data_IF_796875184456
#
_entry.id   IF_796875184456
#
_cell.length_a   1.000
_cell.length_b   1.000
_cell.length_c   1.000
_cell.angle_alpha   90.00
_cell.angle_beta   90.00
_cell.angle_gamma   90.00
#
_symmetry.space_group_name_H-M   'P 1'
#
loop_
_entity.id
_entity.type
_entity.pdbx_description
1 polymer ?
#
# COMPACT_ATOMS: atom_id res chain seq x y z
N UNK A 1 5.09 37.69 -6.23
CA UNK A 1 4.36 37.33 -5.32
C UNK A 1 5.40 38.12 -3.96
N UNK A 2 5.35 39.55 -3.46
CA UNK A 2 6.27 39.76 -2.73
C UNK A 2 5.81 39.26 -1.48
N UNK A 3 7.27 38.62 -1.08
CA UNK A 3 7.45 37.69 0.48
C UNK A 3 7.29 38.86 1.54
N UNK A 4 5.94 39.18 2.23
CA UNK A 4 5.89 40.08 3.18
C UNK A 4 6.34 39.30 4.96
N UNK A 5 7.53 39.54 5.40
CA UNK A 5 7.72 38.55 6.68
C UNK A 5 7.00 38.80 7.75
N UNK A 6 6.23 37.82 8.00
CA UNK A 6 5.24 38.57 9.14
C UNK A 6 6.06 38.87 10.63
N UNK A 7 5.31 40.44 10.88
CA UNK A 7 6.21 41.16 11.64
C UNK A 7 5.72 41.04 13.02
N UNK A 8 4.44 40.37 13.50
CA UNK A 8 3.57 40.07 14.54
C UNK A 8 3.11 38.79 14.83
N UNK A 9 3.05 38.81 16.04
CA UNK A 9 2.49 36.78 17.00
C UNK A 9 1.49 36.93 16.00
N UNK A 10 0.40 37.93 15.99
CA UNK A 10 -0.73 37.66 15.27
C UNK A 10 -0.80 37.39 13.44
N UNK A 11 -0.19 38.26 12.86
CA UNK A 11 0.34 37.64 11.63
C UNK A 11 0.88 36.03 11.59
N UNK A 12 1.68 35.74 12.15
CA UNK A 12 2.42 34.66 12.37
C UNK A 12 1.60 33.70 12.73
N UNK A 13 -0.34 33.60 13.33
CA UNK A 13 -0.71 32.83 14.02
C UNK A 13 -1.79 32.29 12.31
N UNK A 14 -1.89 34.04 11.87
CA UNK A 14 -3.25 33.84 10.83
C UNK A 14 -2.86 33.52 9.33
N UNK A 15 -1.13 33.47 9.37
CA UNK A 15 -0.18 32.73 8.20
C UNK A 15 -0.66 31.02 8.45
N UNK A 16 -0.39 30.73 9.72
CA UNK A 16 -0.58 29.54 10.49
C UNK A 16 -1.88 28.84 10.04
N UNK A 17 -2.67 29.31 10.41
CA UNK A 17 -3.95 29.41 10.01
C UNK A 17 -4.79 28.57 8.51
N UNK A 18 -3.87 29.90 8.21
CA UNK A 18 -4.13 29.93 6.43
C UNK A 18 -3.70 28.72 5.99
N UNK A 19 -2.18 28.61 6.29
CA UNK A 19 -1.54 27.39 5.76
C UNK A 19 -2.07 26.19 5.89
N UNK A 20 -2.51 25.58 7.40
CA UNK A 20 -2.68 24.78 7.43
C UNK A 20 -4.60 24.68 6.84
N UNK A 21 -5.42 25.33 6.60
CA UNK A 21 -6.69 25.67 5.61
C UNK A 21 -6.29 25.03 4.32
N UNK A 22 -5.44 25.79 3.65
CA UNK A 22 -4.36 25.46 2.29
C UNK A 22 -4.26 23.89 2.27
N UNK A 23 -3.35 23.57 2.96
CA UNK A 23 -2.96 22.15 2.90
C UNK A 23 -4.10 21.05 2.85
N UNK A 24 -5.51 21.24 3.91
CA UNK A 24 -6.39 20.58 4.13
C UNK A 24 -7.31 20.57 3.61
N UNK A 25 -7.98 21.97 2.81
CA UNK A 25 -9.13 21.63 1.67
C UNK A 25 -8.65 22.60 0.38
N UNK A 26 -7.89 24.13 0.36
CA UNK A 26 -8.18 24.62 -1.11
C UNK A 26 -7.00 23.55 -1.80
N UNK A 27 -5.94 22.96 -1.44
CA UNK A 27 -5.41 22.33 -2.77
C UNK A 27 -6.09 21.56 -2.91
N UNK A 28 -7.08 21.18 -2.48
CA UNK A 28 -8.03 19.64 -3.01
C UNK A 28 -9.20 19.95 -4.39
N UNK A 29 -9.50 21.33 -4.09
CA UNK A 29 -10.28 22.32 -4.64
C UNK A 29 -9.62 22.93 -5.98
N UNK A 30 -8.31 22.67 -5.94
CA UNK A 30 -7.87 23.49 -7.47
C UNK A 30 -7.77 21.97 -8.44
N UNK A 31 -8.61 22.30 -9.65
CA UNK A 31 -8.76 20.99 -10.79
C UNK A 31 -6.97 21.49 -11.61
N UNK A 32 -6.62 20.41 -11.66
CA UNK A 32 -4.89 20.23 -11.98
C UNK A 32 -5.07 20.11 -13.66
N UNK A 33 -6.22 20.02 -13.97
CA UNK A 33 -6.57 19.99 -15.45
C UNK A 33 -6.35 21.78 -16.07
N UNK A 34 -6.92 22.20 -14.88
CA UNK A 34 -7.37 23.83 -15.68
C UNK A 34 -5.70 24.37 -15.34
N UNK A 35 -4.64 24.55 -14.84
CA UNK A 35 -3.36 24.69 -14.55
C UNK A 35 -2.62 24.32 -15.62
N UNK A 36 -1.07 25.28 -16.04
CA UNK A 36 -0.07 25.24 -16.99
C UNK A 36 0.91 23.66 -16.36
N UNK A 37 1.27 23.07 -16.63
CA UNK A 37 2.20 21.39 -17.14
C UNK A 37 2.38 21.85 -15.67
N UNK A 38 4.21 22.91 -15.93
CA UNK A 38 4.55 23.12 -14.27
C UNK A 38 3.94 23.30 -13.01
N UNK A 39 3.11 24.10 -12.89
CA UNK A 39 2.45 24.44 -12.01
C UNK A 39 1.17 22.95 -11.09
N UNK A 40 0.77 22.17 -12.19
CA UNK A 40 -0.06 21.46 -12.31
C UNK A 40 0.70 20.20 -12.09
N UNK A 41 2.05 19.59 -12.30
CA UNK A 41 3.01 18.99 -11.57
C UNK A 41 3.61 19.38 -9.63
N UNK A 42 3.39 20.11 -9.58
CA UNK A 42 4.10 20.70 -8.49
C UNK A 42 2.89 20.37 -7.46
N UNK A 43 1.83 21.11 -7.97
CA UNK A 43 0.80 20.64 -6.89
C UNK A 43 -0.23 19.33 -6.80
N UNK A 44 0.26 18.37 -8.03
CA UNK A 44 0.35 17.15 -7.78
C UNK A 44 1.18 16.33 -6.77
N UNK A 45 2.36 16.79 -7.00
CA UNK A 45 3.28 16.21 -5.78
C UNK A 45 3.50 16.54 -4.57
N UNK A 46 3.05 17.52 -4.13
CA UNK A 46 2.61 18.44 -2.98
C UNK A 46 1.40 17.64 -2.64
N UNK A 47 0.23 17.00 -3.38
CA UNK A 47 -0.97 16.15 -3.12
C UNK A 47 -0.52 14.89 -2.63
N UNK A 48 0.65 13.87 -3.71
CA UNK A 48 0.95 12.96 -3.03
C UNK A 48 1.58 12.84 -2.04
N UNK A 49 2.88 13.99 -1.23
CA UNK A 49 3.47 13.57 -0.42
C UNK A 49 2.22 14.04 1.21
N UNK A 50 1.28 14.67 0.76
CA UNK A 50 0.33 15.19 2.06
C UNK A 50 -0.42 13.77 2.13
N UNK A 51 -0.66 13.48 1.09
CA UNK A 51 -1.81 12.20 1.00
C UNK A 51 -0.86 11.06 1.84
N UNK A 52 0.36 11.13 1.38
CA UNK A 52 0.76 9.46 1.67
C UNK A 52 1.20 10.22 3.26
N UNK A 53 1.52 11.23 3.95
CA UNK A 53 1.71 11.16 5.59
C UNK A 53 0.59 11.57 6.11
N UNK A 54 -0.45 11.70 5.57
CA UNK A 54 -2.18 11.58 5.92
C UNK A 54 -2.77 10.00 5.81
N UNK A 55 -1.68 9.19 5.11
CA UNK A 55 -2.57 7.90 4.68
C UNK A 55 -1.61 7.23 6.13
N UNK A 56 -0.39 7.63 6.06
CA UNK A 56 0.46 6.85 7.10
C UNK A 56 -0.30 6.73 8.65
N UNK A 57 -1.11 8.16 8.62
CA UNK A 57 -1.69 8.36 10.78
C UNK A 57 -2.65 7.75 10.22
N UNK A 58 -3.33 7.57 9.64
CA UNK A 58 -4.93 6.92 9.26
C UNK A 58 -4.98 5.68 9.05
N UNK A 59 -4.21 5.18 8.63
CA UNK A 59 -3.59 3.62 8.74
C UNK A 59 -3.11 2.78 9.74
N UNK A 60 -2.27 3.61 10.63
CA UNK A 60 -1.67 3.71 12.04
C UNK A 60 -0.43 2.27 11.87
N UNK A 61 0.18 3.16 10.47
CA UNK A 61 1.55 2.87 9.94
C UNK A 61 2.45 2.49 11.00
N UNK A 62 3.28 3.14 12.02
CA UNK A 62 3.62 3.21 13.24
C UNK A 62 2.85 2.24 14.40
N UNK A 63 2.08 1.40 14.27
CA UNK A 63 1.80 0.44 15.15
C UNK A 63 1.83 -0.86 14.28
N UNK A 64 1.61 -0.47 13.46
CA UNK A 64 1.50 -1.86 12.20
C UNK A 64 3.21 -2.10 12.03
N UNK A 65 4.54 -0.91 11.94
CA UNK A 65 5.70 -1.42 11.68
C UNK A 65 6.11 -1.93 12.96
N UNK A 66 5.46 -1.74 14.38
CA UNK A 66 5.74 -2.04 15.79
C UNK A 66 5.81 -4.02 15.65
N UNK A 67 4.59 -3.98 15.21
CA UNK A 67 3.76 -5.39 15.34
C UNK A 67 4.27 -6.35 14.22
N UNK A 68 5.06 -5.36 13.00
CA UNK A 68 5.88 -6.38 12.13
C UNK A 68 7.35 -6.57 12.57
N UNK A 69 8.33 -5.36 13.72
CA UNK A 69 9.06 -5.79 14.29
C UNK A 69 9.12 -6.64 14.70
N UNK A 70 7.84 -6.93 15.89
CA UNK A 70 7.93 -8.30 16.54
C UNK A 70 7.88 -9.38 15.52
N UNK A 71 7.21 -9.53 15.06
CA UNK A 71 6.99 -10.86 13.98
C UNK A 71 7.95 -11.01 13.31
N UNK A 72 9.30 -9.83 12.85
CA UNK A 72 10.30 -10.25 12.07
C UNK A 72 11.01 -10.89 13.20
N UNK A 73 11.20 -10.07 14.75
CA UNK A 73 12.08 -11.01 15.74
C UNK A 73 12.06 -12.26 15.63
N UNK A 74 10.53 -12.39 16.03
CA UNK A 74 10.13 -14.19 16.22
C UNK A 74 11.15 -15.16 15.00
N UNK A 75 10.86 -14.62 13.70
CA UNK A 75 11.12 -15.52 13.06
C UNK A 75 12.14 -15.15 12.40
N UNK A 76 13.08 -14.41 12.59
CA UNK A 76 14.31 -14.39 12.24
C UNK A 76 15.32 -15.58 12.28
N UNK A 77 14.68 -16.62 13.08
CA UNK A 77 15.65 -17.55 13.64
C UNK A 77 15.28 -18.83 12.33
N UNK A 78 14.01 -18.74 12.42
CA UNK A 78 13.23 -19.78 11.16
C UNK A 78 13.51 -19.22 9.51
N UNK A 79 13.22 -18.08 9.14
CA UNK A 79 14.07 -17.46 8.02
C UNK A 79 15.31 -17.45 7.86
N UNK A 80 16.37 -17.47 8.91
CA UNK A 80 17.21 -17.74 8.33
C UNK A 80 17.65 -19.40 8.59
N UNK A 81 16.95 -19.94 8.83
CA UNK A 81 17.11 -21.37 9.11
C UNK A 81 16.95 -21.86 7.45
N UNK A 82 15.60 -21.36 6.91
CA UNK A 82 14.98 -21.37 5.52
C UNK A 82 15.90 -21.21 4.61
N UNK A 83 16.77 -19.95 4.86
CA UNK A 83 17.39 -19.60 3.50
C UNK A 83 18.93 -20.16 3.62
N UNK A 84 19.07 -20.82 4.99
CA UNK A 84 20.67 -21.89 4.98
C UNK A 84 20.40 -22.90 4.52
N UNK A 85 19.14 -23.31 4.98
CA UNK A 85 18.54 -24.85 4.07
C UNK A 85 18.44 -25.02 2.76
N UNK A 86 18.22 -23.83 2.01
CA UNK A 86 18.06 -24.00 0.14
C UNK A 86 19.66 -23.37 -0.36
N UNK A 87 20.17 -22.33 0.86
CA UNK A 87 21.75 -22.59 0.51
C UNK A 87 22.56 -23.57 0.08
N UNK A 88 22.24 -24.69 1.62
CA UNK A 88 22.97 -25.73 1.61
C UNK A 88 22.47 -26.96 0.86
N UNK A 89 20.85 -26.87 -0.02
CA UNK A 89 20.89 -27.94 -0.73
C UNK A 89 21.54 -27.21 -2.01
N UNK A 90 21.81 -26.23 -2.41
CA UNK A 90 22.37 -26.09 -3.67
C UNK A 90 24.16 -26.00 -3.51
N UNK A 91 24.60 -26.04 -2.54
CA UNK A 91 26.06 -25.74 -2.32
C UNK A 91 26.40 -24.59 -1.91
N UNK A 92 25.97 -23.37 -1.88
CA UNK A 92 26.23 -22.18 -1.54
C UNK A 92 26.27 -21.82 -0.04
N UNK A 93 26.26 -22.03 1.27
CA UNK A 93 26.02 -22.04 2.44
C UNK A 93 27.04 -20.91 3.05
N UNK A 94 28.28 -21.53 2.48
CA UNK A 94 29.19 -20.69 3.18
C UNK A 94 29.40 -19.33 2.14
N UNK A 95 29.18 -19.06 1.28
CA UNK A 95 29.24 -17.91 -0.06
C UNK A 95 28.02 -17.36 0.54
N UNK A 96 26.82 -17.53 1.07
CA UNK A 96 25.21 -16.77 1.62
C UNK A 96 26.00 -16.22 2.63
N UNK A 97 26.44 -16.72 3.90
CA UNK A 97 27.25 -16.14 4.99
C UNK A 97 27.73 -15.01 4.71
N UNK A 98 29.17 -15.35 4.02
CA UNK A 98 29.25 -14.16 3.51
C UNK A 98 28.94 -13.11 3.14
N UNK A 99 28.41 -13.35 2.44
CA UNK A 99 27.79 -12.08 1.54
C UNK A 99 26.43 -11.26 2.75
N UNK A 100 25.94 -12.31 3.47
CA UNK A 100 25.12 -11.23 4.98
C UNK A 100 26.07 -10.52 5.56
N UNK A 101 27.36 -11.10 5.84
CA UNK A 101 28.32 -10.46 6.61
C UNK A 101 28.62 -8.87 6.26
N UNK A 102 28.91 -8.96 4.99
CA UNK A 102 29.09 -7.79 4.07
C UNK A 102 28.03 -7.13 3.55
N UNK A 103 26.88 -7.32 3.80
CA UNK A 103 25.57 -6.49 3.71
C UNK A 103 25.06 -5.97 4.58
N UNK A 104 25.51 -6.08 5.92
CA UNK A 104 24.81 -5.81 7.42
C UNK A 104 26.05 -5.27 8.19
N UNK A 105 27.10 -4.96 7.79
CA UNK A 105 27.64 -4.46 8.50
C UNK A 105 27.49 -3.33 9.90
N UNK A 106 28.10 -4.07 10.92
CA UNK A 106 27.64 -3.45 12.20
C UNK A 106 26.90 -4.19 13.14
N UNK A 107 26.53 -5.34 12.43
CA UNK A 107 25.17 -6.55 12.83
C UNK A 107 25.91 -7.65 13.22
N UNK A 108 27.40 -7.89 13.39
CA UNK A 108 28.20 -9.13 12.78
C UNK A 108 27.40 -10.24 14.57
N UNK A 109 27.44 -9.54 15.58
CA UNK A 109 27.84 -10.30 16.86
C UNK A 109 25.79 -11.08 16.82
N UNK A 110 24.58 -10.10 16.00
CA UNK A 110 23.58 -10.35 15.97
C UNK A 110 23.57 -11.85 14.83
N UNK A 111 23.88 -11.84 13.67
CA UNK A 111 24.25 -12.13 12.54
C UNK A 111 24.90 -13.67 13.23
N UNK A 112 26.24 -13.71 13.60
CA UNK A 112 26.61 -14.98 14.45
C UNK A 112 25.73 -15.49 15.47
N UNK A 113 24.73 -15.09 16.45
CA UNK A 113 23.95 -15.72 16.97
C UNK A 113 23.32 -16.19 16.22
N UNK A 114 22.04 -15.43 15.29
CA UNK A 114 21.16 -16.22 14.14
C UNK A 114 21.09 -17.50 13.10
N UNK A 115 23.09 -17.40 12.44
CA UNK A 115 23.16 -18.28 12.20
C UNK A 115 23.26 -19.62 12.65
N UNK A 116 24.07 -19.24 14.12
CA UNK A 116 24.27 -20.33 14.97
C UNK A 116 23.29 -20.96 14.69
N UNK A 117 21.80 -20.51 15.58
CA UNK A 117 20.78 -21.40 16.13
C UNK A 117 20.05 -21.57 14.45
N UNK A 118 20.15 -21.03 13.75
CA UNK A 118 20.10 -21.25 12.34
C UNK A 118 19.81 -22.75 11.89
N UNK A 119 21.63 -22.89 12.16
CA UNK A 119 22.37 -24.36 11.60
C UNK A 119 22.19 -25.19 12.69
N UNK A 120 22.16 -24.84 13.99
CA UNK A 120 21.60 -25.85 15.21
C UNK A 120 20.10 -26.31 15.10
N UNK A 121 19.24 -25.79 14.54
CA UNK A 121 17.80 -26.33 13.91
C UNK A 121 17.83 -27.34 12.78
N UNK A 122 18.84 -26.53 11.89
CA UNK A 122 18.78 -27.61 10.48
C UNK A 122 19.33 -28.94 10.70
N UNK A 123 20.61 -28.64 12.02
CA UNK A 123 21.27 -30.18 12.59
C UNK A 123 20.09 -31.16 13.59
N UNK A 124 19.43 -30.16 14.19
CA UNK A 124 18.64 -30.97 14.65
C UNK A 124 17.58 -31.94 13.54
N UNK A 125 17.07 -31.55 12.73
CA UNK A 125 15.94 -31.86 11.67
C UNK A 125 17.02 -33.11 11.18
N UNK A 126 17.77 -33.38 10.87
CA UNK A 126 18.46 -34.33 10.26
C UNK A 126 17.80 -35.39 11.02
N UNK A 127 16.75 -36.10 10.01
CA UNK A 127 16.52 -37.66 9.99
C UNK A 127 15.30 -37.95 10.74
N UNK A 128 14.29 -38.69 10.31
CA UNK A 128 12.87 -39.80 10.82
C UNK A 128 11.68 -38.55 10.75
N UNK A 129 10.75 -38.72 11.75
CA UNK A 129 9.20 -38.11 11.10
C UNK A 129 9.44 -36.43 12.18
N UNK A 130 10.41 -36.62 13.02
CA UNK A 130 10.98 -35.31 14.02
C UNK A 130 11.17 -34.25 13.12
N UNK A 131 12.33 -34.57 11.92
CA UNK A 131 13.04 -33.96 11.14
C UNK A 131 11.35 -33.04 10.09
N UNK A 132 10.84 -33.84 9.31
CA UNK A 132 9.62 -33.46 8.83
C UNK A 132 8.53 -32.49 9.81
N UNK A 133 8.37 -32.94 10.87
CA UNK A 133 7.44 -31.66 11.89
C UNK A 133 8.47 -30.59 11.84
N UNK A 134 9.26 -30.64 12.25
CA UNK A 134 10.21 -29.40 12.60
C UNK A 134 10.18 -28.25 11.45
N UNK A 135 10.80 -28.63 9.99
CA UNK A 135 10.74 -28.65 8.71
C UNK A 135 8.76 -27.46 8.60
N UNK A 136 8.09 -28.44 8.74
CA UNK A 136 6.86 -27.82 8.88
C UNK A 136 6.67 -26.60 9.84
N UNK A 137 7.21 -27.01 10.93
CA UNK A 137 6.75 -25.58 11.71
C UNK A 137 7.74 -24.19 11.34
N UNK A 138 8.86 -24.30 10.87
CA UNK A 138 10.00 -23.35 10.52
C UNK A 138 9.60 -22.97 9.04
N UNK A 139 8.59 -23.72 7.84
CA UNK A 139 8.06 -23.30 7.06
C UNK A 139 6.64 -22.35 7.34
N UNK A 140 5.60 -22.42 8.41
CA UNK A 140 4.72 -22.25 8.82
C UNK A 140 4.78 -20.91 9.50
N UNK A 141 6.13 -20.91 10.17
CA UNK A 141 6.82 -19.89 10.85
C UNK A 141 6.90 -18.37 9.76
N UNK A 142 7.51 -18.87 8.49
CA UNK A 142 7.87 -17.80 7.19
C UNK A 142 6.65 -17.51 6.81
N UNK A 143 5.14 -18.19 6.45
CA UNK A 143 4.29 -18.24 5.88
C UNK A 143 4.17 -16.88 6.89
N UNK A 144 3.55 -17.19 7.79
CA UNK A 144 3.16 -16.32 9.09
C UNK A 144 3.71 -15.20 8.98
N UNK A 145 4.77 -15.05 8.87
CA UNK A 145 5.36 -13.12 8.61
C UNK A 145 5.36 -12.65 7.42
N UNK A 146 5.24 -13.69 6.34
CA UNK A 146 5.00 -12.56 4.84
C UNK A 146 3.48 -12.26 4.27
N UNK A 147 2.58 -13.36 5.79
CA UNK A 147 1.18 -13.02 5.61
C UNK A 147 0.73 -11.44 6.59
N UNK A 148 1.42 -11.62 7.27
CA UNK A 148 1.61 -10.32 7.97
C UNK A 148 2.27 -9.16 7.10
N UNK A 149 3.28 -9.05 6.62
CA UNK A 149 3.79 -8.02 5.23
C UNK A 149 3.04 -8.01 4.49
N UNK A 150 2.30 -8.97 3.82
CA UNK A 150 1.02 -8.74 3.28
C UNK A 150 -0.15 -8.31 3.14
N UNK A 151 -1.15 -8.37 4.98
CA UNK A 151 -1.64 -8.03 5.40
C UNK A 151 -1.44 -6.44 5.49
N UNK A 152 -0.40 -6.09 5.97
CA UNK A 152 -0.16 -4.88 6.58
C UNK A 152 -0.74 -3.62 4.93
N UNK A 153 0.10 -4.37 3.49
CA UNK A 153 0.12 -3.81 2.70
C UNK A 153 -0.88 -3.82 1.80
N UNK A 154 -1.24 -4.49 2.20
CA UNK A 154 -3.28 -4.50 1.74
C UNK A 154 -4.20 -3.51 2.50
N UNK A 155 -3.69 -3.82 3.42
CA UNK A 155 -4.27 -2.97 4.37
C UNK A 155 -4.32 -0.89 3.48
N UNK A 156 -3.16 -0.70 3.29
CA UNK A 156 -2.71 0.13 2.97
C UNK A 156 -3.03 0.50 1.84
N UNK A 157 -3.15 -0.35 1.10
CA UNK A 157 -4.08 -0.72 -0.25
C UNK A 157 -5.63 -0.68 -0.52
N UNK A 158 -6.08 -0.21 0.27
CA UNK A 158 -7.79 -1.05 1.11
C UNK A 158 -8.51 -1.74 0.27
N UNK A 159 -7.52 -2.86 0.12
CA UNK A 159 -7.89 -4.17 -0.39
C UNK A 159 -8.62 -4.78 0.44
N UNK A 160 -10.03 -5.69 0.37
CA UNK A 160 -10.68 -6.14 1.12
C UNK A 160 -10.74 -7.32 0.79
N UNK A 161 -10.26 -7.98 -0.11
CA UNK A 161 -10.03 -9.23 -0.73
C UNK A 161 -8.76 -10.10 -0.37
N UNK A 162 -8.78 -10.90 0.87
CA UNK A 162 -7.86 -11.92 0.74
C UNK A 162 -6.98 -12.71 0.17
N UNK A 163 -6.00 -13.13 -0.45
CA UNK A 163 -5.45 -14.01 -1.79
C UNK A 163 -5.85 -15.43 -1.00
N UNK A 164 -6.51 -16.40 -2.10
CA UNK A 164 -6.78 -17.98 -1.44
C UNK A 164 -5.47 -18.26 -1.12
N UNK A 165 -5.85 -19.63 0.07
CA UNK A 165 -4.65 -20.30 0.40
C UNK A 165 -3.46 -20.73 -0.37
N UNK A 166 -4.24 -21.43 -1.02
CA UNK A 166 -3.53 -22.26 -2.51
C UNK A 166 -2.16 -20.72 -3.02
N UNK A 167 -2.47 -20.25 -3.56
CA UNK A 167 -1.97 -18.87 -3.85
C UNK A 167 -1.31 -18.35 -3.14
N UNK A 168 -1.31 -18.30 -1.88
CA UNK A 168 -0.34 -17.40 -0.79
C UNK A 168 0.73 -18.52 -0.66
N UNK A 169 0.16 -19.67 -0.75
CA UNK A 169 1.15 -21.22 -0.39
C UNK A 169 2.02 -20.86 -1.46
N UNK A 170 1.93 -20.90 -2.70
CA UNK A 170 2.75 -20.99 -3.69
C UNK A 170 3.45 -20.03 -4.21
N UNK A 171 2.74 -18.60 -4.22
CA UNK A 171 3.75 -17.26 -3.72
C UNK A 171 5.16 -17.32 -3.44
N UNK A 172 4.03 -17.08 -1.60
CA UNK A 172 5.55 -17.25 -0.54
C UNK A 172 6.72 -18.57 -0.68
N UNK A 173 6.33 -19.95 -1.33
CA UNK A 173 7.21 -21.01 -1.37
C UNK A 173 8.15 -20.33 -2.40
N UNK A 174 7.86 -19.94 -3.72
CA UNK A 174 8.59 -18.96 -4.95
C UNK A 174 9.30 -17.97 -4.13
N UNK A 175 8.86 -17.01 -3.29
CA UNK A 175 9.62 -16.30 -2.64
C UNK A 175 10.98 -17.01 -1.63
N UNK A 176 10.21 -17.46 -1.07
CA UNK A 176 11.45 -18.67 -0.49
C UNK A 176 12.83 -18.97 -1.04
N UNK A 177 12.12 -19.65 -1.88
CA UNK A 177 13.31 -20.43 -2.78
C UNK A 177 14.02 -19.95 -3.65
N UNK A 178 13.66 -18.65 -4.28
CA UNK A 178 14.37 -17.91 -4.87
C UNK A 178 15.57 -16.34 -4.36
N UNK A 179 14.74 -16.05 -3.17
CA UNK A 179 15.32 -15.19 -2.22
C UNK A 179 17.03 -15.18 -1.96
N UNK A 180 17.35 -16.62 -1.38
CA UNK A 180 18.60 -16.44 -1.22
C UNK A 180 19.34 -16.60 -2.37
N UNK A 181 18.82 -17.06 -3.16
CA UNK A 181 19.50 -17.02 -5.43
C UNK A 181 19.95 -15.76 -5.33
N UNK A 182 19.00 -15.01 -5.76
CA UNK A 182 19.22 -13.40 -5.53
C UNK A 182 19.78 -12.48 -4.95
N UNK A 183 20.27 -12.85 -3.19
CA UNK A 183 20.76 -12.17 -2.75
C UNK A 183 22.34 -12.49 -2.84
N UNK A 184 22.59 -14.22 -3.46
CA UNK A 184 23.97 -14.31 -4.39
C UNK A 184 24.29 -13.96 -5.30
N UNK A 185 23.31 -13.55 -6.02
CA UNK A 185 23.29 -12.87 -7.32
C UNK A 185 23.91 -11.53 -7.64
N UNK A 186 22.84 -10.79 -6.42
CA UNK A 186 23.40 -9.62 -6.32
C UNK A 186 25.00 -9.22 -5.55
N UNK A 187 25.32 -10.12 -4.96
CA UNK A 187 26.67 -9.82 -4.32
C UNK A 187 27.85 -10.02 -5.78
N UNK A 188 27.30 -11.53 -6.36
CA UNK A 188 28.16 -11.80 -7.61
C UNK A 188 28.53 -11.11 -8.95
N UNK A 189 27.40 -10.61 -9.04
CA UNK A 189 26.88 -9.38 -10.16
C UNK A 189 27.56 -8.00 -9.78
N UNK A 190 28.01 -7.50 -8.22
CA UNK A 190 28.62 -6.56 -7.93
C UNK A 190 30.43 -6.90 -7.78
N UNK A 191 30.75 -7.81 -7.49
CA UNK A 191 31.91 -8.48 -7.70
C UNK A 191 32.56 -8.57 -9.10
N UNK A 192 31.80 -9.25 -9.79
CA UNK A 192 32.16 -8.91 -11.29
C UNK A 192 32.16 -7.84 -12.12
N UNK A 193 31.53 -6.95 -11.86
CA UNK A 193 31.26 -5.53 -12.58
C UNK A 193 32.19 -5.09 -12.46
N UNK A 194 32.74 -4.63 -10.75
CA UNK A 194 33.55 -3.94 -10.19
C UNK A 194 35.03 -4.32 -11.22
N UNK A 195 35.36 -5.90 -11.27
CA UNK A 195 36.20 -6.85 -11.13
C UNK A 195 36.60 -6.50 -13.00
N UNK A 196 35.23 -7.00 -13.93
CA UNK A 196 35.10 -6.36 -15.24
C UNK A 196 35.60 -5.24 -15.77
N UNK A 197 34.73 -4.13 -15.05
CA UNK A 197 35.20 -2.59 -15.26
C UNK A 197 36.61 -2.04 -14.95
N UNK A 198 37.39 -2.66 -13.50
CA UNK A 198 38.46 -2.49 -13.01
C UNK A 198 39.48 -2.86 -14.30
N UNK A 199 39.40 -4.25 -14.86
CA UNK A 199 40.53 -4.67 -15.79
C UNK A 199 40.29 -3.83 -16.89
N UNK A 200 39.14 -3.63 -17.60
CA UNK A 200 38.83 -2.81 -18.61
C UNK A 200 39.56 -1.19 -18.70
N UNK A 201 39.01 -0.63 -17.39
CA UNK A 201 40.00 0.54 -17.35
C UNK A 201 41.02 0.71 -17.34
N UNK A 202 41.81 -0.26 -17.17
CA UNK A 202 43.29 -1.20 -17.08
C UNK A 202 43.97 -1.06 -18.33
N UNK A 203 43.12 -1.83 -18.97
CA UNK A 203 43.76 -2.07 -20.32
C UNK A 203 43.54 -1.16 -21.65
N UNK A 204 42.48 -0.14 -21.70
CA UNK A 204 42.31 0.59 -22.56
C UNK A 204 42.37 2.50 -22.10
N UNK A 205 43.22 2.70 -22.19
CA UNK A 205 44.00 4.64 -21.97
C UNK A 205 43.08 5.14 -21.96
N UNK A 206 42.08 5.34 -23.28
CA UNK A 206 40.82 6.11 -23.48
C UNK A 206 39.80 6.15 -22.45
N UNK A 207 39.75 4.68 -21.72
CA UNK A 207 38.68 4.64 -20.53
C UNK A 207 39.27 5.25 -19.49
N UNK A 208 40.74 5.64 -19.40
CA UNK A 208 41.07 6.24 -18.10
C UNK A 208 40.21 7.30 -17.65
N UNK A 209 39.81 8.50 -18.83
CA UNK A 209 39.14 9.61 -18.79
C UNK A 209 37.22 9.31 -18.22
N UNK A 210 36.90 7.85 -18.38
CA UNK A 210 35.44 7.59 -18.47
C UNK A 210 35.70 6.88 -16.50
N UNK A 211 36.93 6.89 -16.30
CA UNK A 211 36.71 5.98 -14.72
C UNK A 211 36.60 6.75 -13.75
N UNK A 212 36.25 8.25 -13.79
CA UNK A 212 35.34 8.47 -12.43
C UNK A 212 34.22 8.10 -12.78
N UNK A 213 33.44 8.60 -13.80
CA UNK A 213 32.10 8.10 -14.35
C UNK A 213 31.64 6.93 -14.23
N UNK A 214 32.37 5.94 -14.71
CA UNK A 214 32.22 4.48 -13.88
C UNK A 214 32.37 3.79 -12.33
N UNK A 215 32.93 4.82 -11.89
CA UNK A 215 33.49 4.81 -10.43
C UNK A 215 32.04 5.36 -9.79
N UNK A 216 31.96 6.02 -10.26
CA UNK A 216 30.39 6.54 -9.78
C UNK A 216 28.91 5.84 -9.89
N UNK A 217 29.15 4.82 -10.99
CA UNK A 217 27.90 5.03 -11.52
C UNK A 217 27.65 3.12 -10.79
N UNK A 218 29.10 2.48 -10.18
CA UNK A 218 29.51 1.51 -9.48
C UNK A 218 28.59 1.72 -7.92
N UNK A 219 29.38 3.49 -7.47
CA UNK A 219 28.93 3.48 -6.11
C UNK A 219 27.28 3.74 -5.77
N UNK A 220 26.48 4.08 -7.19
CA UNK A 220 25.00 3.84 -7.31
C UNK A 220 24.51 2.27 -7.23
N UNK A 221 25.34 1.30 -7.73
CA UNK A 221 24.60 0.66 -7.44
C UNK A 221 23.71 -0.22 -6.24
N UNK A 222 24.37 -0.26 -5.21
CA UNK A 222 23.74 -0.72 -4.12
C UNK A 222 21.97 0.25 -3.75
N UNK A 223 22.23 1.33 -4.14
CA UNK A 223 21.15 1.80 -4.72
C UNK A 223 19.66 1.95 -5.29
N UNK A 224 20.20 0.95 -6.45
CA UNK A 224 19.48 1.01 -7.60
C UNK A 224 19.11 -1.01 -7.03
N UNK A 225 19.90 -1.58 -6.51
CA UNK A 225 19.54 -2.92 -5.98
C UNK A 225 18.30 -2.42 -4.90
N UNK A 226 18.50 -1.76 -4.09
CA UNK A 226 17.32 -1.78 -3.00
C UNK A 226 15.91 -1.04 -3.70
N UNK A 227 16.17 -0.11 -4.27
CA UNK A 227 14.96 0.93 -4.96
C UNK A 227 14.83 -0.10 -5.94
N UNK A 228 15.46 -1.50 -6.40
CA UNK A 228 14.44 -2.22 -7.26
C UNK A 228 13.28 -3.66 -6.10
N UNK A 229 14.78 -3.60 -5.11
CA UNK A 229 13.75 -4.48 -4.46
C UNK A 229 12.40 -4.17 -3.91
N UNK A 230 12.30 -2.73 -3.02
CA UNK A 230 11.23 -1.94 -2.67
C UNK A 230 9.94 -1.65 -3.60
N UNK A 231 10.63 -1.43 -4.62
CA UNK A 231 9.96 -1.39 -6.03
C UNK A 231 8.79 -2.75 -5.96
N UNK A 232 9.74 -3.83 -6.30
CA UNK A 232 9.21 -5.46 -6.72
C UNK A 232 7.84 -5.89 -5.27
N UNK A 233 8.80 -5.14 -4.02
CA UNK A 233 7.91 -5.57 -3.12
C UNK A 233 6.48 -4.87 -2.90
N UNK A 234 6.75 -3.49 -3.37
CA UNK A 234 5.20 -2.83 -3.22
C UNK A 234 4.34 -3.16 -4.34
N UNK A 235 4.85 -3.92 -5.69
CA UNK A 235 4.20 -4.22 -6.80
C UNK A 235 3.05 -5.59 -6.62
N UNK A 236 4.58 -6.37 -6.33
CA UNK A 236 3.80 -8.18 -6.14
C UNK A 236 3.02 -8.31 -4.53
N UNK A 237 3.26 -7.57 -3.47
CA UNK A 237 2.82 -8.30 -2.29
C UNK A 237 1.44 -7.97 -1.78
N UNK A 238 1.35 -6.28 -2.29
CA UNK A 238 -0.64 -6.24 -2.16
C UNK A 238 -1.61 -7.12 -3.34
N UNK A 239 -2.68 -7.42 -2.84
CA UNK A 239 -3.37 -8.09 -3.58
C UNK A 239 -3.75 -7.27 -4.50
N UNK A 240 -3.48 -6.26 -5.13
CA UNK A 240 -4.33 -5.21 -6.00
C UNK A 240 -3.46 -5.04 -7.14
N UNK A 241 -3.78 -4.16 -8.13
CA UNK A 241 -2.87 -4.12 -9.49
C UNK A 241 -2.31 -2.68 -9.13
N UNK A 242 -1.27 -2.92 -8.88
CA UNK A 242 0.23 -1.59 -8.67
C UNK A 242 0.55 -1.38 -9.47
N UNK A 243 0.58 0.10 -10.10
CA UNK A 243 1.09 0.64 -11.74
C UNK A 243 2.44 0.94 -11.34
N UNK A 244 3.57 0.09 -11.99
CA UNK A 244 5.05 0.12 -12.08
C UNK A 244 5.30 1.48 -11.76
N UNK A 245 4.80 2.60 -12.37
CA UNK A 245 5.14 4.16 -12.02
C UNK A 245 5.08 4.35 -10.19
N UNK A 246 4.06 4.17 -10.18
CA UNK A 246 3.89 4.18 -8.36
C UNK A 246 4.77 3.45 -7.43
N UNK A 247 4.65 2.17 -7.81
CA UNK A 247 5.48 1.00 -7.36
C UNK A 247 7.20 1.74 -6.98
N UNK A 248 7.75 2.25 -8.33
CA UNK A 248 9.02 2.92 -8.50
C UNK A 248 9.00 3.98 -7.96
N UNK A 249 8.49 4.90 -7.64
CA UNK A 249 8.33 6.29 -6.68
C UNK A 249 8.49 5.95 -5.63
N UNK A 250 7.47 4.74 -4.79
CA UNK A 250 7.95 4.49 -3.79
C UNK A 250 9.13 3.86 -3.17
N UNK A 251 9.31 2.76 -4.01
CA UNK A 251 10.58 2.11 -4.25
C UNK A 251 11.94 3.08 -4.25
N UNK A 252 11.77 3.90 -4.90
CA UNK A 252 13.15 4.53 -4.81
C UNK A 252 13.48 5.95 -3.68
N UNK A 253 11.96 5.86 -3.20
CA UNK A 253 11.99 7.32 -2.07
C UNK A 253 12.14 6.49 -1.01
N UNK A 254 11.53 5.36 -0.62
CA UNK A 254 11.53 4.21 0.53
C UNK A 254 13.08 3.97 0.60
N UNK A 255 13.81 3.62 -1.13
CA UNK A 255 15.40 2.89 -0.85
C UNK A 255 16.02 3.74 -0.60
N UNK A 256 16.17 4.87 -0.92
CA UNK A 256 16.93 6.72 -0.70
C UNK A 256 16.69 6.57 1.16
N UNK A 257 15.63 6.74 1.27
CA UNK A 257 15.62 6.78 3.14
C UNK A 257 16.21 5.71 3.76
N UNK A 258 15.97 4.58 3.27
CA UNK A 258 16.65 3.61 4.20
C UNK A 258 18.05 3.57 3.92
N UNK A 259 18.95 3.43 3.18
CA UNK A 259 20.12 4.17 2.85
C UNK A 259 20.83 5.24 3.38
N UNK A 260 19.61 6.28 4.08
CA UNK A 260 20.58 6.89 4.79
C UNK A 260 20.18 6.83 5.85
N UNK A 261 19.38 6.18 6.16
CA UNK A 261 18.84 5.74 7.83
C UNK A 261 19.71 4.22 8.35
N UNK A 262 20.57 3.64 7.34
CA UNK A 262 21.69 2.51 7.16
C UNK A 262 22.95 3.48 7.44
N UNK A 263 23.24 4.58 6.78
CA UNK A 263 24.54 4.71 7.21
C UNK A 263 24.40 5.72 8.58
N UNK A 264 23.20 6.54 8.76
CA UNK A 264 23.28 7.17 10.29
C UNK A 264 23.32 6.29 11.16
N UNK A 265 22.83 4.99 10.91
CA UNK A 265 22.91 3.70 12.31
C UNK A 265 24.15 3.05 12.08
N UNK A 266 24.71 3.34 11.06
CA UNK A 266 26.31 2.16 11.07
C UNK A 266 27.28 3.32 11.77
N UNK A 267 27.01 5.08 11.76
CA UNK A 267 27.41 6.18 12.49
C UNK A 267 27.26 6.27 13.90
N UNK A 268 26.02 6.14 14.22
CA UNK A 268 25.41 5.96 15.54
C UNK A 268 26.07 4.98 16.32
N UNK A 269 26.17 3.67 15.70
CA UNK A 269 26.67 2.39 16.24
C UNK A 269 27.99 2.33 16.84
N UNK A 270 29.31 2.97 15.89
CA UNK A 270 30.30 3.12 16.02
C UNK A 270 30.85 4.56 16.84
N UNK A 271 29.97 5.60 17.01
CA UNK A 271 29.76 6.24 18.32
C UNK A 271 29.61 5.96 19.63
N UNK A 272 28.63 5.35 19.44
CA UNK A 272 28.41 3.97 20.98
C UNK A 272 28.87 2.84 21.97
N UNK A 273 29.67 2.36 20.42
CA UNK A 273 30.89 1.64 20.72
C UNK A 273 31.91 2.07 21.87
N UNK A 274 31.84 3.74 21.38
CA UNK A 274 32.64 4.39 22.42
C UNK A 274 32.32 4.36 24.00
N UNK A 275 30.79 4.36 24.14
CA UNK A 275 30.40 4.23 25.14
C UNK A 275 29.61 3.21 25.91
N UNK A 276 30.36 1.49 25.27
CA UNK A 276 30.07 0.34 25.65
C UNK A 276 30.88 -0.36 26.78
N UNK A 277 31.33 0.61 27.80
CA UNK A 277 31.76 0.54 29.06
C UNK A 277 30.64 -0.38 30.10
N UNK A 278 29.71 0.72 30.31
CA UNK A 278 28.51 0.00 30.86
C UNK A 278 27.20 -0.79 30.50
N UNK A 279 27.13 -0.70 28.80
CA UNK A 279 25.91 -1.63 28.16
C UNK A 279 26.15 -3.39 27.80
N UNK A 280 27.71 -3.33 27.66
CA UNK A 280 28.67 -4.26 26.60
C UNK A 280 27.58 -5.02 25.73
N UNK A 281 27.83 -6.08 25.16
CA UNK A 281 26.66 -6.70 24.35
C UNK A 281 25.83 -7.05 24.71
N UNK A 282 24.76 -6.19 25.81
CA UNK A 282 23.93 -6.11 25.77
C UNK A 282 22.77 -5.05 25.22
N UNK A 283 23.50 -4.11 24.52
CA UNK A 283 23.68 -2.77 23.61
C UNK A 283 23.02 -3.54 22.27
N UNK A 284 23.14 -4.98 22.13
CA UNK A 284 23.45 -4.63 20.69
C UNK A 284 21.75 -5.35 20.20
N UNK A 285 21.23 -5.81 21.13
CA UNK A 285 19.48 -5.99 20.51
C UNK A 285 18.52 -5.17 21.06
N UNK A 286 18.93 -4.26 21.98
CA UNK A 286 17.98 -2.59 21.63
C UNK A 286 18.42 -1.81 19.88
N UNK A 287 19.69 -1.80 19.93
CA UNK A 287 19.72 -1.28 18.65
C UNK A 287 19.45 -2.26 17.24
N UNK A 288 19.23 -3.51 17.55
CA UNK A 288 19.13 -4.08 16.06
C UNK A 288 17.60 -3.98 15.94
N UNK A 289 16.52 -3.88 17.35
CA UNK A 289 15.23 -4.10 17.26
C UNK A 289 15.03 -2.45 16.89
N UNK A 290 15.41 -0.93 17.33
CA UNK A 290 15.20 -0.12 16.37
C UNK A 290 15.68 0.03 14.95
N UNK A 291 16.55 -0.91 15.24
CA UNK A 291 17.00 -0.63 13.07
C UNK A 291 15.86 -1.42 12.17
N UNK A 292 15.27 -2.24 12.89
CA UNK A 292 14.32 -3.15 12.37
C UNK A 292 12.69 -2.21 12.04
N UNK A 293 12.33 -1.52 13.51
CA UNK A 293 11.11 -0.41 13.94
C UNK A 293 11.61 0.56 12.66
N UNK A 294 12.87 1.17 12.39
CA UNK A 294 13.13 2.49 11.49
C UNK A 294 12.85 1.66 9.96
N UNK A 295 13.15 0.39 9.84
CA UNK A 295 13.33 0.18 8.37
C UNK A 295 11.55 -0.45 8.43
N UNK A 296 10.65 -0.64 9.15
CA UNK A 296 9.66 -0.89 8.52
C UNK A 296 8.66 -0.01 8.71
N UNK A 297 8.96 1.28 9.38
CA UNK A 297 8.74 2.98 9.16
C UNK A 297 8.74 3.18 7.91
N UNK A 298 9.67 3.10 7.29
CA UNK A 298 10.57 3.63 5.97
C UNK A 298 9.33 3.01 4.79
N UNK A 299 9.49 1.08 5.08
CA UNK A 299 8.64 -0.23 4.09
C UNK A 299 7.29 0.77 4.03
N UNK A 300 6.31 0.88 5.16
CA UNK A 300 5.24 1.37 5.28
C UNK A 300 5.02 2.75 4.55
N UNK A 301 5.95 3.93 5.17
CA UNK A 301 5.95 5.02 4.10
C UNK A 301 5.29 4.82 2.55
N UNK A 302 7.15 4.14 2.73
CA UNK A 302 6.94 3.86 0.75
C UNK A 302 5.28 3.67 0.45
N UNK A 303 5.18 2.63 0.89
CA UNK A 303 4.09 1.61 0.31
C UNK A 303 2.56 2.95 0.26
N UNK A 304 2.44 3.61 1.08
CA UNK A 304 2.00 4.48 1.31
C UNK A 304 2.07 5.98 0.46
N UNK A 305 3.01 6.10 -0.01
CA UNK A 305 3.89 7.27 -0.99
C UNK A 305 3.40 6.69 -2.06
N UNK A 306 3.48 4.86 -2.59
CA UNK A 306 3.15 4.28 -3.63
C UNK A 306 1.81 4.36 -4.02
N UNK A 307 0.87 4.19 -2.70
CA UNK A 307 -0.76 4.09 -3.01
C UNK A 307 -1.06 5.77 -3.58
N UNK A 308 -0.63 7.05 -2.73
CA UNK A 308 -0.50 8.18 -3.33
C UNK A 308 -0.34 8.29 -4.12
N UNK A 309 0.71 8.07 -5.11
CA UNK A 309 1.08 8.53 -6.33
C UNK A 309 0.01 7.77 -7.32
N UNK A 310 -0.48 6.05 -7.28
CA UNK A 310 -1.62 5.93 -7.96
C UNK A 310 -3.01 6.62 -7.84
N UNK A 311 -3.10 6.89 -6.78
CA UNK A 311 -4.53 7.32 -6.22
C UNK A 311 -4.65 8.96 -6.39
N UNK A 312 -3.84 9.36 -6.70
CA UNK A 312 -3.96 11.17 -6.09
C UNK A 312 -5.08 12.17 -7.06
N UNK A 313 -4.91 11.50 -8.03
CA UNK A 313 -6.27 12.13 -9.09
C UNK A 313 -7.27 11.79 -8.68
N UNK A 314 -7.72 10.72 -7.50
CA UNK A 314 -9.17 10.11 -7.38
C UNK A 314 -9.25 11.08 -5.99
N UNK A 315 -8.44 11.65 -5.30
CA UNK A 315 -8.83 12.15 -4.00
C UNK A 315 -9.33 14.00 -4.14
N UNK A 316 -9.26 14.48 -5.58
CA UNK A 316 -9.99 15.62 -5.77
C UNK A 316 -11.28 15.55 -5.23
N UNK A 317 -11.89 17.05 -4.75
CA UNK A 317 -12.50 17.66 -3.99
C UNK A 317 -13.17 16.08 -2.60
N UNK A 318 -11.83 15.82 -2.26
CA UNK A 318 -12.68 15.06 -1.21
C UNK A 318 -12.77 15.32 0.51
N UNK A 319 -12.16 16.53 0.71
CA UNK A 319 -13.21 17.34 1.76
C UNK A 319 -14.70 17.59 1.58
N UNK A 320 -14.78 18.07 0.13
CA UNK A 320 -16.33 18.46 -0.06
C UNK A 320 -17.04 17.16 -0.25
N UNK A 321 -16.89 15.96 -0.71
CA UNK A 321 -17.32 14.68 -0.74
C UNK A 321 -18.07 13.77 0.50
N UNK A 322 -17.25 14.44 1.60
CA UNK A 322 -17.35 14.03 3.48
C UNK A 322 -18.61 14.88 3.85
N UNK A 323 -18.81 15.74 2.64
CA UNK A 323 -19.48 16.71 3.95
C UNK A 323 -21.00 17.19 2.48
N UNK A 324 -21.09 16.02 1.69
CA UNK A 324 -22.27 15.94 0.66
C UNK A 324 -23.36 15.75 1.47
N UNK A 325 -24.67 16.53 1.54
CA UNK A 325 -25.92 16.49 1.97
C UNK A 325 -26.70 14.97 1.35
N UNK A 326 -27.79 15.03 2.38
CA UNK A 326 -28.44 13.46 1.94
C UNK A 326 -28.96 13.75 0.77
N UNK A 327 -30.20 14.68 0.44
CA UNK A 327 -30.20 15.00 -0.32
C UNK A 327 -29.66 14.77 -2.02
N UNK A 328 -28.38 15.86 -2.04
CA UNK A 328 -27.67 15.68 -3.19
C UNK A 328 -26.67 14.55 -3.67
N UNK A 329 -26.56 13.84 -2.62
CA UNK A 329 -26.41 12.15 -2.65
C UNK A 329 -27.38 11.23 -3.12
N UNK A 330 -28.48 11.33 -2.82
CA UNK A 330 -29.38 10.39 -3.69
C UNK A 330 -29.72 11.39 -5.11
N UNK A 331 -29.57 12.34 -5.44
CA UNK A 331 -29.43 13.02 -6.94
C UNK A 331 -28.27 12.23 -7.34
N UNK A 332 -27.10 12.23 -6.72
CA UNK A 332 -25.90 11.60 -7.22
C UNK A 332 -25.72 10.32 -7.72
N UNK A 333 -26.59 9.69 -6.79
CA UNK A 333 -26.93 8.22 -6.74
C UNK A 333 -28.15 7.77 -7.78
N UNK A 334 -28.64 8.77 -7.88
CA UNK A 334 -30.11 7.92 -9.23
C UNK A 334 -29.00 8.39 -10.68
N UNK A 335 -27.94 9.05 -11.08
CA UNK A 335 -27.51 9.36 -12.14
C UNK A 335 -26.65 8.45 -12.43
N UNK A 336 -26.00 7.87 -11.50
CA UNK A 336 -24.92 6.85 -11.61
C UNK A 336 -25.89 5.51 -12.10
N UNK A 337 -26.73 5.19 -11.37
CA UNK A 337 -27.86 4.19 -11.66
C UNK A 337 -28.30 4.05 -13.02
N UNK A 338 -28.89 5.67 -13.83
CA UNK A 338 -28.87 5.92 -14.79
C UNK A 338 -28.33 5.98 -15.73
N UNK A 339 -27.02 6.15 -15.39
CA UNK A 339 -25.76 6.05 -16.06
C UNK A 339 -26.10 3.99 -16.96
N UNK A 340 -25.75 3.41 -15.21
CA UNK A 340 -25.36 1.78 -16.30
C UNK A 340 -26.36 1.36 -16.58
N UNK A 341 -28.19 2.09 -16.14
CA UNK A 341 -28.82 1.07 -16.83
C UNK A 341 -29.30 1.88 -17.81
N UNK A 342 -28.72 2.64 -18.95
CA UNK A 342 -28.81 3.24 -19.98
C UNK A 342 -27.60 2.90 -21.02
N UNK A 343 -26.69 2.34 -20.08
CA UNK A 343 -25.41 1.90 -21.05
C UNK A 343 -25.52 0.04 -20.59
N UNK A 344 -26.71 -0.45 -20.64
CA UNK A 344 -26.90 -2.08 -19.75
C UNK A 344 -27.86 -2.21 -21.27
N UNK A 345 -29.13 -0.82 -21.29
CA UNK A 345 -30.19 -1.01 -22.15
C UNK A 345 -29.82 -0.78 -23.56
N UNK A 346 -28.62 -0.70 -23.99
CA UNK A 346 -27.86 -0.03 -25.09
C UNK A 346 -27.00 -1.38 -25.44
N UNK A 347 -26.32 -1.90 -24.80
CA UNK A 347 -25.94 -3.29 -24.54
C UNK A 347 -24.45 -3.35 -24.40
N UNK A 348 -24.11 -1.99 -23.62
CA UNK A 348 -22.60 -1.98 -23.74
C UNK A 348 -22.04 -2.36 -22.70
N UNK A 349 -20.23 -2.21 -22.87
CA UNK A 349 -19.45 -3.24 -21.76
C UNK A 349 -19.81 -2.62 -20.69
N UNK A 350 -20.01 -3.43 -18.77
CA UNK A 350 -20.07 -3.26 -17.59
C UNK A 350 -19.03 -1.49 -17.85
N UNK A 351 -19.05 -0.92 -16.85
CA UNK A 351 -18.10 0.18 -16.75
C UNK A 351 -17.55 0.10 -15.01
N UNK A 352 -15.97 0.54 -15.37
CA UNK A 352 -15.43 0.55 -14.13
C UNK A 352 -15.81 2.05 -13.14
N UNK A 353 -15.81 2.31 -12.00
CA UNK A 353 -15.60 2.97 -11.29
C UNK A 353 -15.12 4.74 -11.74
N UNK A 354 -13.49 4.30 -12.05
CA UNK A 354 -12.98 5.36 -13.28
C UNK A 354 -13.82 6.20 -14.35
N UNK A 355 -14.41 4.95 -14.85
CA UNK A 355 -15.41 5.30 -16.53
C UNK A 355 -16.46 6.37 -15.77
N UNK A 356 -16.91 5.83 -14.86
CA UNK A 356 -18.26 6.40 -14.56
C UNK A 356 -18.34 7.53 -13.80
N UNK A 357 -16.96 7.92 -13.00
CA UNK A 357 -16.25 9.39 -12.56
C UNK A 357 -15.55 10.18 -13.59
N UNK A 358 -15.42 9.69 -14.91
CA UNK A 358 -15.06 10.30 -16.01
C UNK A 358 -16.14 10.93 -16.66
N UNK A 359 -17.39 9.99 -17.15
CA UNK A 359 -18.60 10.22 -17.86
C UNK A 359 -19.36 11.28 -16.95
N UNK A 360 -19.68 11.08 -15.51
CA UNK A 360 -20.23 12.08 -14.84
C UNK A 360 -19.51 13.35 -14.12
N UNK A 361 -18.02 13.52 -14.52
CA UNK A 361 -17.34 14.35 -14.03
C UNK A 361 -18.09 14.75 -12.37
N UNK A 362 -17.60 13.02 -12.00
CA UNK A 362 -17.93 13.25 -10.58
C UNK A 362 -16.58 12.69 -9.89
N UNK A 363 -16.03 13.38 -8.82
CA UNK A 363 -14.77 12.83 -7.49
C UNK A 363 -15.19 11.28 -7.97
N UNK A 364 -14.21 10.52 -7.85
CA UNK A 364 -14.16 9.06 -7.86
C UNK A 364 -14.44 8.27 -6.56
N UNK A 365 -14.06 9.17 -5.90
CA UNK A 365 -14.17 8.21 -3.77
C UNK A 365 -16.16 8.61 -3.69
N UNK A 366 -16.34 9.72 -4.51
CA UNK A 366 -17.97 9.61 -4.02
C UNK A 366 -18.55 8.37 -5.06
N UNK A 367 -18.28 8.61 -6.13
CA UNK A 367 -18.74 7.48 -7.13
C UNK A 367 -18.56 5.74 -6.11
N UNK A 368 -17.11 5.75 -5.98
CA UNK A 368 -16.77 4.48 -5.11
C UNK A 368 -17.97 4.25 -3.93
N UNK A 369 -17.87 5.16 -2.74
CA UNK A 369 -18.88 5.34 -1.97
C UNK A 369 -20.59 4.69 -2.69
N UNK A 370 -21.08 5.67 -3.28
CA UNK A 370 -22.25 5.73 -3.72
C UNK A 370 -22.38 3.91 -4.73
N UNK A 371 -21.67 3.88 -5.35
CA UNK A 371 -21.39 2.19 -5.65
C UNK A 371 -21.89 1.26 -4.83
N UNK A 372 -20.54 1.83 -3.78
CA UNK A 372 -21.28 0.51 -2.70
C UNK A 372 -22.19 0.29 -1.85
N UNK A 373 -22.74 1.66 -1.83
CA UNK A 373 -24.33 1.49 -1.55
C UNK A 373 -25.68 0.64 -2.13
N UNK A 374 -25.10 1.18 -3.62
CA UNK A 374 -25.97 0.51 -4.68
C UNK A 374 -25.73 -1.58 -5.10
N UNK A 375 -24.42 -1.53 -4.71
CA UNK A 375 -24.04 -3.22 -4.39
C UNK A 375 -24.80 -3.74 -3.21
N UNK A 376 -24.69 -2.74 -2.15
CA UNK A 376 -25.32 -3.66 -0.35
C UNK A 376 -26.64 -3.65 -0.79
N UNK A 377 -27.36 -2.78 -1.54
CA UNK A 377 -28.86 -2.53 -1.68
C UNK A 377 -29.46 -3.69 -2.99
N UNK A 378 -27.81 -4.34 -3.82
CA UNK A 378 -28.48 -5.68 -4.41
C UNK A 378 -29.31 -4.47 -5.53
N UNK A 379 -28.77 -3.22 -6.28
CA UNK A 379 -29.29 -2.63 -7.10
C UNK A 379 -28.54 -2.78 -8.44
N UNK A 380 -26.98 -2.66 -8.17
CA UNK A 380 -25.98 -3.04 -8.86
C UNK A 380 -25.53 -4.21 -8.30
N UNK A 381 -24.70 -4.80 -9.56
CA UNK A 381 -23.84 -6.10 -9.51
C UNK A 381 -22.22 -5.56 -9.75
N UNK A 382 -21.26 -6.13 -8.99
CA UNK A 382 -20.19 -6.46 -9.59
C UNK A 382 -19.76 -7.17 -10.56
N UNK A 383 -19.10 -7.18 -11.76
CA UNK A 383 -18.81 -8.17 -12.61
C UNK A 383 -17.05 -8.02 -13.19
N UNK A 384 -16.23 -9.34 -13.73
CA UNK A 384 -14.47 -9.16 -14.23
C UNK A 384 -14.89 -8.62 -15.20
N UNK A 385 -14.27 -7.34 -15.69
CA UNK A 385 -13.42 -7.34 -17.02
C UNK A 385 -12.67 -8.27 -17.43
N UNK A 386 -12.53 -8.31 -19.06
CA UNK A 386 -11.12 -9.29 -19.18
C UNK A 386 -9.84 -8.99 -19.17
N UNK A 387 -9.73 -7.89 -18.11
CA UNK A 387 -8.68 -7.62 -17.62
C UNK A 387 -8.52 -8.07 -16.26
N UNK A 388 -7.52 -8.95 -16.20
CA UNK A 388 -7.72 -9.69 -14.60
C UNK A 388 -7.54 -8.23 -13.79
N UNK A 389 -8.28 -8.42 -12.29
CA UNK A 389 -8.46 -7.46 -11.34
C UNK A 389 -9.31 -6.19 -11.66
N UNK A 390 -9.63 -6.00 -12.97
CA UNK A 390 -10.76 -4.63 -12.48
C UNK A 390 -11.97 -4.93 -12.42
N UNK A 391 -12.85 -4.37 -11.96
CA UNK A 391 -14.38 -4.16 -11.59
C UNK A 391 -14.91 -3.42 -12.37
N UNK A 392 -15.76 -4.07 -12.40
CA UNK A 392 -17.13 -3.34 -13.77
C UNK A 392 -18.24 -3.47 -13.22
N UNK A 393 -19.41 -2.36 -13.02
CA UNK A 393 -20.65 -2.50 -12.29
C UNK A 393 -21.41 -2.77 -13.96
N UNK A 394 -22.74 -3.13 -13.13
CA UNK A 394 -23.85 -3.42 -14.18
C UNK A 394 -25.59 -3.56 -13.01
N UNK A 395 -26.24 -3.39 -13.81
CA UNK A 395 -27.80 -3.49 -12.86
C UNK A 395 -28.21 -4.51 -12.82
N UNK A 396 -27.84 -5.10 -11.04
CA UNK A 396 -28.69 -6.45 -10.69
C UNK A 396 -29.97 -6.99 -10.98
N UNK A 397 -31.07 -5.70 -11.24
CA UNK A 397 -32.05 -6.19 -11.34
C UNK A 397 -32.46 -6.03 -12.69
N UNK A 398 -34.12 -6.12 -13.05
CA UNK A 398 -34.79 -6.13 -13.87
C UNK A 398 -34.73 -4.15 -14.54
N UNK A 399 -34.25 -4.19 -15.41
CA UNK A 399 -34.41 -1.84 -15.76
C UNK A 399 -35.52 -1.92 -16.08
N UNK A 400 -36.40 -2.59 -16.00
CA UNK A 400 -37.93 -2.31 -16.89
C UNK A 400 -38.69 -2.10 -15.14
N UNK A 401 -38.16 -1.97 -13.84
CA UNK A 401 -38.79 -2.03 -12.56
C UNK A 401 -37.54 -0.77 -12.23
N UNK A 402 -36.81 -0.11 -12.71
CA UNK A 402 -36.07 0.48 -11.91
C UNK A 402 -36.38 1.89 -11.82
N UNK A 403 -37.51 2.35 -11.39
CA UNK A 403 -37.90 3.68 -11.34
C UNK A 403 -37.15 4.25 -10.12
N UNK A 404 -37.10 5.44 -10.00
CA UNK A 404 -36.91 6.93 -9.05
C UNK A 404 -36.89 6.08 -7.82
N UNK A 405 -37.73 5.96 -7.38
CA UNK A 405 -38.50 5.35 -6.20
C UNK A 405 -38.07 4.10 -5.84
N UNK A 406 -38.10 3.51 -7.12
CA UNK A 406 -37.80 1.76 -6.08
C UNK A 406 -36.24 1.85 -6.02
N UNK A 407 -34.89 2.64 -6.53
CA UNK A 407 -33.90 2.77 -6.42
C UNK A 407 -33.44 3.29 -4.68
N UNK A 408 -34.25 4.56 -4.86
CA UNK A 408 -34.01 4.91 -3.30
C UNK A 408 -34.77 4.83 -2.04
N UNK A 409 -35.71 3.51 -2.52
CA UNK A 409 -36.41 2.88 -1.19
C UNK A 409 -35.44 1.80 -0.70
N UNK A 410 -34.70 1.02 -1.99
CA UNK A 410 -33.81 0.21 -2.01
C UNK A 410 -32.70 0.43 -0.93
N UNK A 411 -32.11 1.56 -1.32
CA UNK A 411 -31.04 2.26 -0.56
C UNK A 411 -31.62 2.39 0.90
N UNK A 412 -32.54 3.03 0.83
CA UNK A 412 -33.21 3.26 2.40
C UNK A 412 -33.93 1.76 3.38
N UNK A 413 -33.84 0.92 2.77
CA UNK A 413 -34.35 -0.19 3.34
C UNK A 413 -32.85 -0.97 3.58
N UNK A 414 -31.95 -0.50 2.54
CA UNK A 414 -29.99 -1.45 3.26
C UNK A 414 -30.10 -1.29 4.60
N UNK A 415 -30.15 -2.31 5.21
CA UNK A 415 -29.51 -2.12 6.97
C UNK A 415 -30.41 -3.41 7.82
N UNK A 416 -30.70 -2.99 8.78
CA UNK A 416 -31.45 -3.89 9.92
C UNK A 416 -32.24 -3.16 10.20
N UNK A 417 -33.74 -3.45 10.68
CA UNK A 417 -34.56 -2.82 10.73
C UNK A 417 -35.53 -3.80 12.29
N UNK A 418 -34.58 -5.11 12.67
CA UNK A 418 -35.20 -5.49 14.07
C UNK A 418 -34.45 -5.57 14.96
N UNK A 419 -34.39 -4.13 15.20
CA UNK A 419 -33.39 -3.81 16.56
C UNK A 419 -34.83 -3.66 17.64
N UNK A 420 -34.83 -3.70 18.59
CA UNK A 420 -35.66 -4.01 19.60
C UNK A 420 -35.67 -2.94 20.68
N UNK A 421 -36.74 -1.55 20.11
CA UNK A 421 -37.56 -0.40 20.27
C UNK A 421 -38.93 -0.56 21.06
N UNK A 422 -39.24 0.36 21.76
CA UNK A 422 -40.48 0.46 22.06
C UNK A 422 -41.55 0.78 21.16
N UNK A 423 -42.49 0.09 20.89
CA UNK A 423 -43.14 0.12 20.07
C UNK A 423 -44.54 1.06 20.66
N UNK A 424 -44.19 2.60 20.56
CA UNK A 424 -45.30 2.78 21.21
C UNK A 424 -46.66 3.62 20.35
N UNK A 425 -47.52 4.56 20.04
CA UNK A 425 -48.43 5.10 19.95
C UNK A 425 -47.83 5.65 18.44
N UNK A 426 -46.96 6.77 19.39
CA UNK A 426 -46.06 7.81 18.28
C UNK A 426 -45.81 6.91 17.08
N UNK A 427 -44.78 6.17 17.40
CA UNK A 427 -43.88 5.18 16.92
C UNK A 427 -44.36 4.79 15.70
N UNK A 428 -45.68 4.27 15.70
CA UNK A 428 -47.27 3.33 14.60
C UNK A 428 -46.92 4.48 13.58
N UNK A 429 -48.06 5.68 14.69
CA UNK A 429 -48.40 6.86 13.59
C UNK A 429 -46.96 7.23 12.68
N UNK A 430 -46.37 7.75 13.13
CA UNK A 430 -45.08 7.82 12.66
C UNK A 430 -44.91 6.85 11.67
N UNK A 431 -44.32 5.62 11.92
CA UNK A 431 -44.31 4.65 10.71
C UNK A 431 -45.44 4.42 9.39
N UNK A 432 -46.72 5.00 10.12
CA UNK A 432 -47.74 4.77 9.22
C UNK A 432 -47.58 5.97 7.91
N UNK A 433 -47.40 6.98 9.01
CA UNK A 433 -46.91 8.62 7.87
C UNK A 433 -46.28 8.86 6.99
N UNK A 434 -44.65 7.64 7.53
CA UNK A 434 -44.27 7.54 6.43
C UNK A 434 -44.35 6.36 4.99
N UNK A 435 -44.69 5.09 5.66
CA UNK A 435 -45.23 4.35 4.69
C UNK A 435 -46.37 4.83 3.81
N UNK A 436 -47.16 6.10 3.96
CA UNK A 436 -48.16 6.96 3.03
C UNK A 436 -47.72 7.60 1.95
N UNK A 437 -46.09 8.39 2.86
CA UNK A 437 -45.08 8.92 1.81
C UNK A 437 -44.83 8.33 0.67
N UNK A 438 -44.38 7.18 1.23
CA UNK A 438 -43.60 6.78 -0.23
C UNK A 438 -44.50 5.94 -1.18
N UNK A 439 -46.13 5.46 -0.65
CA UNK A 439 -47.11 4.66 -1.55
C UNK A 439 -47.46 5.88 -2.32
N UNK A 440 -47.39 7.64 -1.77
CA UNK A 440 -47.55 8.81 -2.55
C UNK A 440 -46.67 8.89 -3.81
N UNK A 441 -45.56 8.94 -3.41
CA UNK A 441 -44.24 8.96 -4.33
C UNK A 441 -44.16 7.65 -5.34
N UNK A 442 -44.13 6.98 -5.21
CA UNK A 442 -44.63 5.22 -5.93
C UNK A 442 -45.88 5.60 -7.25
N UNK A 443 -47.04 6.35 -6.71
CA UNK A 443 -47.87 6.94 -7.65
C UNK A 443 -47.51 8.24 -8.56
N UNK A 444 -46.65 8.90 -8.17
CA UNK A 444 -46.24 10.28 -8.74
C UNK A 444 -45.68 9.67 -10.25
N UNK A 445 -46.42 10.60 -11.07
CA UNK A 445 -45.92 10.73 -12.40
C UNK A 445 -44.54 11.26 -12.34
N UNK A 446 -44.01 11.61 -11.76
CA UNK A 446 -42.75 12.37 -11.52
C UNK A 446 -41.50 10.78 -11.29
N UNK A 447 -41.95 9.84 -10.85
CA UNK A 447 -41.86 8.49 -10.72
C UNK A 447 -41.38 7.62 -11.88
N UNK A 448 -40.74 8.14 -13.09
CA UNK A 448 -39.62 7.61 -14.14
C UNK A 448 -39.14 6.06 -13.75
N UNK A 449 -39.28 5.19 -14.98
CA UNK A 449 -38.02 4.85 -14.99
C UNK A 449 -36.72 4.94 -15.51
N UNK A 450 -35.76 5.21 -14.89
CA UNK A 450 -34.42 5.27 -14.85
C UNK A 450 -34.00 5.78 -16.42
N UNK A 451 -34.24 4.32 -17.41
CA UNK A 451 -33.86 4.41 -19.05
C UNK A 451 -34.76 5.15 -19.24
N UNK A 452 -35.98 5.69 -19.47
CA UNK A 452 -36.75 6.64 -20.05
C UNK A 452 -36.33 7.85 -19.46
N UNK A 453 -35.70 8.52 -18.55
CA UNK A 453 -34.80 9.66 -18.52
C UNK A 453 -33.58 9.67 -18.86
#
# INVERSE_FOLDING_TARGET
>A
VKQVKPTSKQDMRDFIIRFFSFIRVDIWRIRLADLPFGKSFLIKQLRIIILAFRGYDEDRCLIRASSLTFYTLLSIVPVAAMFFGVAKGFGFAKRLEKELYDKFPGQEEILSQVIGFSNSLLEQTKGGLIAGIGLLVLFWSVLKVLGHIEMALNDIWETKKQRSWGRKFSDYLAIMLISPILVLMSGSATVFITTQVTQITQKVELLGVISPLISLLLKFTPYVLIWALFTILYIIMPNTKVNFKAGLLGGVVAGTLYQIAQGAYISFQIGAARYNAIYGSFAALPLFLMWIQISWWIVLFGAELSFANQNVDTYEYEPDCLKVSSGFKKLLTLQIAQLLVKKFANGDKPLTDIQISGQLEMPIRLVHNILFDLVASGLVSETQTNQDKEIAYQPARDINKLTIQYVLEALEQSGIDSIPVAKTADHQALSDSLKNFSDAMQKSPANKLLKDI
#
